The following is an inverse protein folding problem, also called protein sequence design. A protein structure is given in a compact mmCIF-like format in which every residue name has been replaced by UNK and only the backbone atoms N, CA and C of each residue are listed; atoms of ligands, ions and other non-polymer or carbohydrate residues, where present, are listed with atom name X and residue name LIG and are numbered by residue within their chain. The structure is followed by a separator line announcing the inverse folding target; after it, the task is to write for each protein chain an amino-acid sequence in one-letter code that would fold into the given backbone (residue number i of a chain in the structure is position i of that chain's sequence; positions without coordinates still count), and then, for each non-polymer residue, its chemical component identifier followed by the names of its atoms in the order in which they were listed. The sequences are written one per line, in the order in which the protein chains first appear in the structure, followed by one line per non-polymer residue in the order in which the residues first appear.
data_IF_932321147005
#
_entry.id   IF_932321147005
#
_cell.length_a   1.000
_cell.length_b   1.000
_cell.length_c   1.000
_cell.angle_alpha   90.00
_cell.angle_beta   90.00
_cell.angle_gamma   90.00
#
_symmetry.space_group_name_H-M   'P 1'
#
loop_
_entity.id
_entity.type
_entity.pdbx_description
1 polymer ?
#
# COMPACT_ATOMS: atom_id res chain seq x y z
N UNK A 1 -5.40 22.26 -4.31
CA UNK A 1 -5.39 23.47 -5.35
C UNK A 1 -3.90 22.95 -5.72
N UNK A 2 -2.90 23.77 -4.70
CA UNK A 2 -1.35 23.99 -4.95
C UNK A 2 -0.59 22.69 -5.70
N UNK A 3 -0.68 21.63 -4.89
CA UNK A 3 -0.24 20.24 -5.12
C UNK A 3 -0.69 19.90 -6.37
N UNK A 4 -1.80 19.80 -7.00
CA UNK A 4 -2.42 19.47 -8.21
C UNK A 4 -1.79 20.35 -9.43
N UNK A 5 -1.81 21.88 -9.30
CA UNK A 5 -1.13 22.74 -10.13
C UNK A 5 0.50 21.99 -10.22
N UNK A 6 1.14 22.47 -9.45
CA UNK A 6 2.56 22.10 -9.47
C UNK A 6 2.98 20.66 -9.55
N UNK A 7 1.98 19.46 -9.52
CA UNK A 7 2.36 18.56 -10.35
C UNK A 7 2.16 18.23 -11.47
N UNK A 8 0.79 18.19 -12.07
CA UNK A 8 0.75 18.86 -13.41
C UNK A 8 1.45 19.85 -14.43
N UNK A 9 2.24 21.16 -13.50
CA UNK A 9 3.24 21.47 -14.72
C UNK A 9 4.67 21.06 -14.40
N UNK A 10 4.84 19.70 -13.46
CA UNK A 10 6.18 19.10 -13.38
C UNK A 10 6.07 18.38 -14.85
N UNK A 11 5.34 17.53 -15.61
CA UNK A 11 5.28 16.88 -16.86
C UNK A 11 4.67 17.51 -17.65
N UNK A 12 5.64 17.54 -19.29
CA UNK A 12 4.71 17.30 -20.13
C UNK A 12 3.69 16.38 -20.48
N UNK A 13 3.04 15.83 -19.93
CA UNK A 13 1.77 14.47 -19.68
C UNK A 13 0.81 14.92 -19.37
N UNK A 14 0.15 16.13 -19.53
CA UNK A 14 -0.83 16.44 -19.95
C UNK A 14 -1.79 16.15 -18.28
N UNK A 15 -1.42 15.22 -17.65
CA UNK A 15 -1.84 15.24 -15.99
C UNK A 15 -0.58 14.97 -14.93
N UNK A 16 -0.87 15.17 -13.59
CA UNK A 16 -0.64 15.22 -12.78
C UNK A 16 0.18 13.79 -12.31
N UNK A 17 -0.26 13.01 -13.15
CA UNK A 17 -0.44 11.23 -12.17
C UNK A 17 1.01 10.71 -13.08
N UNK A 18 2.05 10.01 -12.33
CA UNK A 18 2.49 8.90 -13.21
C UNK A 18 2.21 7.74 -12.45
N UNK A 19 2.43 6.80 -13.38
CA UNK A 19 2.19 5.22 -13.28
C UNK A 19 3.45 4.46 -13.64
N UNK A 20 3.96 3.31 -12.55
CA UNK A 20 5.42 2.45 -13.21
C UNK A 20 5.04 1.89 -14.25
N UNK A 21 6.06 1.74 -15.49
CA UNK A 21 6.22 0.67 -16.19
C UNK A 21 5.84 -0.76 -15.38
N UNK A 22 5.25 -1.60 -15.73
CA UNK A 22 5.07 -2.72 -15.32
C UNK A 22 4.66 -3.20 -14.03
N UNK A 23 3.96 -1.67 -13.74
CA UNK A 23 2.52 -1.69 -12.88
C UNK A 23 2.83 -1.66 -11.06
N UNK A 24 2.47 -1.58 -10.57
CA UNK A 24 2.71 -0.92 -8.76
C UNK A 24 3.69 -2.15 -8.08
N UNK A 25 3.74 -3.05 -8.74
CA UNK A 25 4.95 -4.69 -8.21
C UNK A 25 5.75 -3.83 -8.22
N UNK A 26 6.20 -2.91 -8.99
CA UNK A 26 7.52 -2.33 -8.98
C UNK A 26 7.89 -1.72 -7.77
N UNK A 27 7.24 -0.80 -6.98
CA UNK A 27 7.56 0.19 -6.07
C UNK A 27 7.76 -1.11 -4.76
N UNK A 28 7.17 -2.59 -4.08
CA UNK A 28 7.77 -2.81 -3.13
C UNK A 28 9.11 -3.44 -3.79
N UNK A 29 9.13 -4.05 -4.74
CA UNK A 29 10.20 -4.65 -5.33
C UNK A 29 11.33 -3.71 -5.68
N UNK A 30 11.92 -2.41 -5.49
CA UNK A 30 12.33 -1.52 -5.40
C UNK A 30 12.69 -1.18 -3.86
N UNK A 31 11.86 -0.47 -3.43
CA UNK A 31 12.17 -0.79 -1.62
C UNK A 31 12.47 -1.93 -1.13
N UNK A 32 12.31 -3.39 -1.56
CA UNK A 32 12.93 -4.73 -1.20
C UNK A 32 14.93 -4.80 -0.95
N UNK A 33 14.92 -3.83 -2.56
CA UNK A 33 16.22 -4.03 -3.13
C UNK A 33 16.79 -3.29 -2.12
N UNK A 34 16.14 -1.79 -2.01
CA UNK A 34 16.63 -0.62 -1.56
C UNK A 34 17.05 -1.27 -0.03
N UNK A 35 16.21 -1.88 0.85
CA UNK A 35 16.69 -2.19 2.09
C UNK A 35 17.81 -3.38 2.59
N UNK A 36 17.91 -4.25 1.54
CA UNK A 36 18.60 -5.32 1.15
C UNK A 36 20.03 -4.72 0.45
N UNK A 37 20.00 -3.85 0.43
CA UNK A 37 21.71 -2.47 -0.12
C UNK A 37 21.91 -2.31 1.67
N UNK A 38 21.10 -2.33 2.36
CA UNK A 38 21.78 -1.92 3.83
C UNK A 38 21.18 -2.67 4.84
N UNK A 39 21.48 -4.27 4.38
CA UNK A 39 21.76 -5.09 5.02
C UNK A 39 20.46 -6.18 4.97
N UNK A 40 19.39 -5.45 4.67
CA UNK A 40 18.08 -6.13 4.88
C UNK A 40 17.85 -7.63 3.99
N UNK A 41 17.44 -8.19 4.68
CA UNK A 41 16.62 -10.11 4.34
C UNK A 41 15.47 -10.47 3.90
N UNK A 42 15.08 -10.42 3.09
CA UNK A 42 13.29 -10.78 2.86
C UNK A 42 12.76 -11.99 2.79
N UNK A 43 12.18 -12.10 3.21
CA UNK A 43 11.60 -14.33 3.22
C UNK A 43 10.37 -13.68 3.34
N UNK A 44 10.37 -14.54 1.70
CA UNK A 44 8.92 -14.99 1.42
C UNK A 44 8.83 -16.39 1.56
N UNK A 45 7.53 -16.49 2.02
CA UNK A 45 6.02 -17.75 1.88
C UNK A 45 6.77 -18.68 3.28
N UNK A 46 6.96 -17.37 3.88
CA UNK A 46 7.05 -18.13 5.73
C UNK A 46 5.68 -17.82 5.98
N UNK A 47 5.24 -19.81 6.27
CA UNK A 47 4.14 -19.39 7.13
C UNK A 47 3.50 -19.46 8.47
N UNK A 48 2.86 -19.41 9.47
CA UNK A 48 2.60 -19.47 10.91
C UNK A 48 3.48 -18.67 11.24
N UNK A 49 3.49 -17.32 10.76
CA UNK A 49 4.09 -15.76 11.45
C UNK A 49 3.27 -15.84 12.54
N UNK A 50 4.08 -15.68 13.70
CA UNK A 50 3.62 -15.51 15.35
C UNK A 50 4.39 -14.86 15.95
N UNK A 51 3.70 -13.04 16.22
CA UNK A 51 4.51 -12.41 17.13
C UNK A 51 4.74 -12.70 18.79
N UNK A 52 5.88 -12.53 19.42
CA UNK A 52 6.23 -13.02 20.57
C UNK A 52 5.75 -12.09 21.56
N UNK A 53 5.58 -12.41 22.59
CA UNK A 53 5.22 -11.24 23.34
C UNK A 53 6.00 -11.78 24.73
N UNK A 54 6.78 -10.41 25.75
CA UNK A 54 6.84 -11.01 27.41
C UNK A 54 5.62 -10.86 28.19
N UNK A 55 6.08 -10.96 29.88
CA UNK A 55 5.23 -10.88 30.80
C UNK A 55 4.36 -9.45 30.62
N UNK A 56 4.83 -8.83 29.99
CA UNK A 56 4.60 -7.23 30.00
C UNK A 56 3.52 -6.54 28.94
N UNK A 57 3.29 -7.54 27.71
CA UNK A 57 3.06 -7.58 26.97
C UNK A 57 3.57 -6.85 25.43
N UNK A 58 5.09 -6.97 25.96
CA UNK A 58 5.97 -6.01 24.54
C UNK A 58 6.39 -7.20 24.05
N UNK A 59 6.51 -6.85 22.32
CA UNK A 59 7.32 -7.47 21.44
C UNK A 59 8.78 -8.03 22.14
N UNK A 60 8.92 -9.31 21.47
CA UNK A 60 10.03 -10.01 21.56
C UNK A 60 10.80 -10.72 20.66
N UNK A 61 9.77 -11.00 19.70
CA UNK A 61 10.17 -11.99 18.64
C UNK A 61 9.10 -12.20 17.68
N UNK A 62 9.68 -12.57 16.13
CA UNK A 62 8.44 -13.17 15.16
C UNK A 62 8.89 -14.36 14.96
N UNK A 63 8.26 -15.34 15.50
CA UNK A 63 8.23 -17.38 15.31
C UNK A 63 7.60 -17.67 14.15
N UNK A 64 8.48 -18.18 13.21
CA UNK A 64 8.10 -18.88 12.16
C UNK A 64 8.37 -19.70 11.61
N UNK A 65 7.88 -20.84 11.56
CA UNK A 65 7.91 -22.91 11.38
C UNK A 65 8.77 -22.95 12.17
N UNK A 66 8.99 -22.88 13.72
CA UNK A 66 9.85 -23.30 14.89
C UNK A 66 11.17 -22.43 15.19
N UNK A 67 11.55 -21.25 14.16
CA UNK A 67 12.33 -20.40 13.95
C UNK A 67 11.96 -19.06 14.65
N UNK A 68 12.56 -18.46 15.20
CA UNK A 68 12.25 -17.28 15.78
C UNK A 68 13.18 -16.13 15.82
N UNK A 69 13.06 -15.03 15.20
CA UNK A 69 13.56 -13.71 14.90
C UNK A 69 13.19 -13.07 16.13
N UNK A 70 14.41 -12.48 16.51
CA UNK A 70 14.27 -11.26 18.28
C UNK A 70 14.41 -10.35 17.62
N UNK A 71 13.21 -9.24 18.19
CA UNK A 71 13.55 -8.05 17.77
C UNK A 71 12.73 -6.86 19.03
N UNK A 72 13.05 -5.93 18.99
CA UNK A 72 12.77 -4.97 19.86
C UNK A 72 11.01 -4.15 19.59
N UNK A 73 10.62 -4.10 18.17
CA UNK A 73 9.58 -3.65 17.89
C UNK A 73 8.76 -4.13 16.91
N UNK A 74 7.94 -4.46 16.24
CA UNK A 74 7.15 -5.01 15.19
C UNK A 74 6.59 -4.17 13.90
N UNK A 75 6.59 -3.98 12.86
CA UNK A 75 5.68 -3.38 11.67
C UNK A 75 5.10 -4.54 10.79
N UNK A 76 3.63 -4.25 10.91
CA UNK A 76 3.28 -5.45 9.96
C UNK A 76 1.91 -4.54 9.43
N UNK A 77 1.03 -5.37 8.56
CA UNK A 77 -0.31 -4.58 8.22
C UNK A 77 -1.29 -5.25 9.25
N UNK A 78 -2.35 -5.17 9.26
CA UNK A 78 -3.37 -5.20 10.05
C UNK A 78 -4.08 -6.79 10.23
N UNK A 79 -3.75 -8.08 9.36
CA UNK A 79 -3.81 -9.30 9.04
C UNK A 79 -3.02 -10.03 10.18
N UNK A 80 -1.46 -9.11 10.66
CA UNK A 80 -0.95 -10.09 11.28
C UNK A 80 -1.26 -9.55 13.10
N UNK A 81 -2.32 -8.66 13.50
CA UNK A 81 -3.06 -8.70 14.61
C UNK A 81 -4.41 -8.20 14.33
N UNK A 82 -5.30 -9.01 14.04
CA UNK A 82 -6.78 -8.88 14.20
C UNK A 82 -7.10 -8.60 15.60
N UNK A 83 -6.90 -8.80 16.72
CA UNK A 83 -7.13 -7.89 17.88
C UNK A 83 -6.59 -6.86 18.02
N UNK A 84 -5.57 -6.08 17.45
CA UNK A 84 -5.18 -4.80 17.54
C UNK A 84 -5.99 -3.77 16.73
N UNK A 85 -6.59 -4.22 16.05
CA UNK A 85 -7.33 -3.37 14.54
C UNK A 85 -8.88 -2.80 15.04
N UNK A 86 -9.24 -2.19 14.47
CA UNK A 86 -10.91 -1.93 14.22
C UNK A 86 -11.24 -2.27 12.66
N UNK A 87 -12.19 -2.74 12.24
CA UNK A 87 -12.89 -2.18 10.96
C UNK A 87 -13.82 -0.95 10.99
N UNK A 88 -12.88 0.14 9.75
CA UNK A 88 -13.82 1.21 9.38
C UNK A 88 -14.46 1.64 8.26
N UNK A 89 -14.06 0.55 7.59
CA UNK A 89 -14.77 0.82 6.27
C UNK A 89 -14.62 -1.03 5.28
N UNK A 90 -15.21 -0.62 3.85
CA UNK A 90 -14.98 -1.79 3.27
C UNK A 90 -15.24 -0.94 1.90
N UNK A 91 -13.95 -1.12 1.27
CA UNK A 91 -14.14 -1.02 -0.58
C UNK A 91 -14.22 -2.37 -1.24
N UNK A 92 -15.55 -1.43 -2.40
CA UNK A 92 -15.77 -2.04 -3.55
C UNK A 92 -14.64 -1.85 -4.84
N UNK A 93 -14.29 -2.93 -5.09
CA UNK A 93 -13.26 -2.64 -6.62
C UNK A 93 -13.64 -3.58 -7.62
N UNK A 94 -13.93 -3.23 -9.09
CA UNK A 94 -13.69 -3.37 -10.14
C UNK A 94 -12.23 -3.71 -11.35
N UNK A 95 -12.10 -4.82 -11.53
CA UNK A 95 -11.02 -4.76 -12.61
C UNK A 95 -11.57 -5.15 -14.06
N UNK A 96 -11.53 -4.17 -14.83
CA UNK A 96 -12.29 -4.82 -16.26
C UNK A 96 -10.89 -4.44 -17.29
N UNK A 97 -10.78 -5.55 -17.89
CA UNK A 97 -9.92 -5.67 -18.96
C UNK A 97 -10.84 -5.54 -20.22
N UNK A 98 -10.16 -4.51 -21.52
CA UNK A 98 -10.60 -3.87 -22.69
C UNK A 98 -9.30 -4.05 -23.44
N UNK A 99 -10.22 -3.89 -24.83
CA UNK A 99 -9.66 -4.17 -25.93
C UNK A 99 -9.13 -2.86 -26.55
N UNK A 100 -9.65 -1.54 -25.83
CA UNK A 100 -9.86 -0.09 -27.05
C UNK A 100 -9.69 1.03 -25.90
N UNK A 101 -9.58 1.97 -26.00
CA UNK A 101 -9.15 3.57 -24.76
C UNK A 101 -10.94 3.54 -24.22
N UNK A 102 -10.61 4.39 -23.24
CA UNK A 102 -11.76 4.51 -22.25
C UNK A 102 -12.57 5.97 -23.34
N UNK A 103 -13.98 5.44 -23.57
CA UNK A 103 -14.47 6.78 -24.61
C UNK A 103 -14.56 8.20 -24.04
N UNK A 104 -14.38 9.20 -24.63
CA UNK A 104 -13.78 10.45 -24.17
C UNK A 104 -12.31 10.67 -23.48
N UNK A 105 -11.63 9.62 -23.75
CA UNK A 105 -9.96 10.31 -23.02
C UNK A 105 -9.33 10.69 -24.00
N UNK A 106 -9.55 10.91 -25.17
CA UNK A 106 -8.52 11.42 -26.65
C UNK A 106 -7.89 10.44 -26.55
N UNK A 107 -8.27 8.87 -26.66
CA UNK A 107 -7.30 7.72 -26.98
C UNK A 107 -5.99 7.47 -26.26
N UNK A 108 -6.17 7.80 -24.87
CA UNK A 108 -4.77 7.77 -24.33
C UNK A 108 -4.77 5.76 -24.65
N UNK A 109 -3.52 5.42 -24.39
CA UNK A 109 -2.91 4.73 -24.32
C UNK A 109 -2.79 3.65 -23.08
N UNK A 110 -2.48 3.04 -23.10
CA UNK A 110 -2.41 2.16 -21.99
C UNK A 110 -0.87 1.37 -22.24
N UNK A 111 0.05 1.31 -20.91
CA UNK A 111 1.21 0.64 -21.00
C UNK A 111 0.78 -1.03 -20.94
N UNK A 112 0.22 -1.50 -20.93
CA UNK A 112 -0.10 -2.98 -20.52
C UNK A 112 -0.28 -3.86 -21.91
N UNK A 113 -0.67 -3.30 -23.20
CA UNK A 113 -0.72 -3.69 -24.69
C UNK A 113 -2.50 -3.77 -24.40
N UNK A 114 -3.44 -4.21 -23.44
CA UNK A 114 -4.56 -4.30 -23.38
C UNK A 114 -4.64 -3.16 -22.27
N UNK A 115 -6.01 -2.98 -22.13
CA UNK A 115 -6.25 -1.70 -21.59
C UNK A 115 -7.17 -2.27 -20.16
N UNK A 116 -6.70 -2.05 -19.00
CA UNK A 116 -6.90 -2.28 -17.86
C UNK A 116 -7.41 -1.12 -16.98
N UNK A 117 -8.84 -1.15 -16.90
CA UNK A 117 -9.66 0.19 -15.85
C UNK A 117 -10.14 -0.53 -14.64
N UNK A 118 -9.23 0.17 -13.51
CA UNK A 118 -9.68 0.02 -12.27
C UNK A 118 -10.89 1.27 -11.79
N UNK A 119 -12.26 0.37 -11.10
CA UNK A 119 -13.36 1.31 -10.56
C UNK A 119 -13.56 0.81 -9.09
N UNK A 120 -13.38 2.19 -8.09
CA UNK A 120 -13.54 1.65 -6.98
C UNK A 120 -13.93 2.84 -6.15
N UNK A 121 -14.79 2.27 -4.94
CA UNK A 121 -15.47 3.03 -4.11
C UNK A 121 -15.28 2.59 -2.63
N UNK A 122 -15.87 3.69 -1.42
CA UNK A 122 -16.35 3.14 -0.03
C UNK A 122 -17.27 2.46 -0.74
N UNK A 123 -17.36 1.26 -0.12
CA UNK A 123 -18.69 0.48 -0.48
C UNK A 123 -19.71 0.76 0.55
N UNK A 124 -21.09 0.57 0.00
CA UNK A 124 -22.02 1.13 1.26
C UNK A 124 -23.05 0.05 0.76
N UNK A 125 -22.81 -1.34 0.16
CA UNK A 125 -23.70 -2.41 0.06
C UNK A 125 -22.49 -3.25 0.21
N UNK A 126 -23.06 -4.72 0.21
CA UNK A 126 -22.32 -5.66 -0.29
C UNK A 126 -22.29 -6.36 -1.77
N UNK A 127 -22.92 -5.59 -2.79
CA UNK A 127 -23.05 -5.42 -4.06
C UNK A 127 -22.52 -4.81 -4.85
N UNK A 128 -21.24 -5.02 -5.16
CA UNK A 128 -19.94 -4.25 -5.66
C UNK A 128 -20.31 -4.27 -7.06
N UNK A 129 -21.21 -4.97 -8.20
CA UNK A 129 -21.39 -4.56 -9.18
C UNK A 129 -22.26 -3.68 -9.90
N UNK A 130 -23.47 -3.89 -8.59
CA UNK A 130 -24.46 -2.20 -8.56
C UNK A 130 -23.74 -1.49 -8.02
N UNK A 131 -22.81 -1.15 -7.27
CA UNK A 131 -22.41 0.54 -6.45
C UNK A 131 -21.38 0.77 -7.93
N UNK A 132 -20.58 -0.34 -8.39
CA UNK A 132 -19.51 0.23 -9.62
C UNK A 132 -20.27 0.73 -10.83
N UNK A 133 -21.31 0.30 -10.88
CA UNK A 133 -22.09 0.35 -12.26
C UNK A 133 -22.15 1.45 -12.98
N UNK A 134 -21.90 2.74 -12.42
CA UNK A 134 -21.78 3.82 -12.90
C UNK A 134 -20.46 4.37 -13.37
N UNK A 135 -19.53 3.85 -12.74
CA UNK A 135 -17.93 3.96 -13.35
C UNK A 135 -18.08 3.26 -14.69
N UNK A 136 -18.27 1.68 -14.50
CA UNK A 136 -18.38 0.60 -15.28
C UNK A 136 -19.23 1.12 -17.09
N UNK A 137 -20.33 1.44 -17.03
CA UNK A 137 -21.22 2.19 -17.88
C UNK A 137 -20.12 3.25 -18.61
N UNK A 138 -18.94 4.40 -18.07
CA UNK A 138 -18.39 4.52 -19.18
C UNK A 138 -17.17 3.86 -19.57
N UNK A 139 -16.66 2.89 -19.53
CA UNK A 139 -15.89 1.90 -19.79
C UNK A 139 -16.61 1.65 -21.59
N UNK A 140 -17.73 1.39 -21.95
CA UNK A 140 -17.73 0.56 -23.23
C UNK A 140 -17.93 -0.59 -23.02
N UNK A 141 -17.36 -1.12 -24.25
CA UNK A 141 -17.39 -2.98 -24.04
C UNK A 141 -16.45 -3.41 -23.08
N UNK A 142 -16.62 -4.24 -22.36
CA UNK A 142 -15.89 -5.10 -21.91
C UNK A 142 -15.32 -6.15 -21.90
N UNK A 143 -14.19 -7.01 -22.11
CA UNK A 143 -13.90 -7.94 -22.23
C UNK A 143 -14.42 -9.61 -21.07
N UNK A 144 -14.00 -8.71 -20.19
CA UNK A 144 -13.69 -9.50 -18.89
C UNK A 144 -13.82 -8.74 -17.47
N UNK A 145 -14.76 -8.97 -16.56
CA UNK A 145 -14.62 -7.91 -15.32
C UNK A 145 -14.16 -9.01 -14.14
N UNK A 146 -13.77 -8.04 -13.04
CA UNK A 146 -13.44 -8.76 -11.94
C UNK A 146 -13.54 -8.54 -10.51
N UNK A 147 -15.02 -8.64 -9.70
CA UNK A 147 -15.19 -7.42 -8.34
C UNK A 147 -14.81 -8.15 -7.44
N UNK A 148 -13.98 -7.63 -6.58
CA UNK A 148 -13.78 -7.85 -5.58
C UNK A 148 -14.16 -6.80 -4.26
N UNK A 149 -13.82 -7.39 -2.89
CA UNK A 149 -14.45 -6.24 -1.78
C UNK A 149 -13.56 -6.87 -0.71
N UNK A 150 -12.95 -5.62 -0.26
CA UNK A 150 -12.06 -5.97 1.02
C UNK A 150 -12.52 -5.13 2.20
N UNK A 151 -12.16 -5.18 3.31
CA UNK A 151 -12.39 -4.55 4.33
C UNK A 151 -11.45 -3.57 4.71
N UNK A 152 -11.74 -2.79 5.88
CA UNK A 152 -10.57 -2.10 5.58
C UNK A 152 -10.23 -1.66 6.94
N UNK A 153 -9.40 -1.58 8.06
CA UNK A 153 -8.89 -1.69 9.38
C UNK A 153 -7.73 -0.27 9.44
N UNK A 154 -8.04 -0.20 10.78
CA UNK A 154 -7.00 0.79 11.35
C UNK A 154 -6.53 0.15 12.83
N UNK A 155 -5.29 0.67 13.35
CA UNK A 155 -4.73 0.24 14.54
C UNK A 155 -5.37 0.85 15.80
N UNK A 156 -5.70 0.12 16.59
CA UNK A 156 -6.49 1.11 18.03
C UNK A 156 -5.52 0.52 18.91
N UNK A 157 -4.55 0.02 18.63
CA UNK A 157 -3.22 -0.20 19.96
C UNK A 157 -2.70 0.67 20.37
N UNK A 158 -1.97 0.84 21.56
CA UNK A 158 -0.68 2.01 21.87
C UNK A 158 0.30 1.15 21.60
N UNK A 159 1.06 1.56 20.61
CA UNK A 159 2.56 1.48 20.30
C UNK A 159 3.86 1.54 20.93
N UNK A 160 3.24 2.26 21.90
CA UNK A 160 4.51 2.93 22.56
C UNK A 160 4.33 2.03 23.81
N UNK A 161 2.88 1.19 23.87
CA UNK A 161 2.90 -0.30 25.15
C UNK A 161 3.01 -1.60 25.04
N UNK A 162 3.42 -1.62 23.40
CA UNK A 162 3.36 -2.99 23.30
C UNK A 162 4.56 -3.42 22.00
N UNK A 163 4.85 -1.64 21.38
CA UNK A 163 6.36 -1.77 20.75
C UNK A 163 5.42 -2.47 18.64
N UNK A 164 4.24 -2.38 18.64
CA UNK A 164 3.41 -2.89 17.58
C UNK A 164 3.13 -1.74 16.75
N UNK A 165 3.53 -1.64 15.57
CA UNK A 165 3.13 -0.28 15.06
C UNK A 165 2.58 -1.36 13.21
N UNK A 166 1.17 -1.06 13.94
CA UNK A 166 0.39 -1.59 12.64
C UNK A 166 0.59 -0.32 11.44
N UNK A 167 0.28 -0.57 10.28
CA UNK A 167 -0.59 0.02 8.93
C UNK A 167 -1.91 -0.30 8.77
N UNK A 168 -2.60 1.18 8.57
CA UNK A 168 -4.05 1.16 7.69
C UNK A 168 -3.91 0.31 6.45
N UNK A 169 -4.84 0.10 6.25
CA UNK A 169 -5.81 -0.41 4.64
C UNK A 169 -5.56 0.47 3.95
N UNK A 170 -5.21 0.17 2.47
CA UNK A 170 -5.27 1.06 1.69
C UNK A 170 -6.69 1.60 1.03
N UNK A 171 -7.08 3.04 1.47
CA UNK A 171 -8.42 3.68 0.63
C UNK A 171 -8.84 3.04 -0.49
N UNK A 172 -10.26 3.45 -0.83
CA UNK A 172 -10.34 3.70 -2.25
C UNK A 172 -9.94 4.80 -3.47
N UNK A 173 -9.24 5.68 -2.82
CA UNK A 173 -8.68 6.39 -3.68
C UNK A 173 -7.19 5.85 -4.55
N UNK A 174 -7.69 6.78 -5.71
CA UNK A 174 -6.12 6.51 -7.23
C UNK A 174 -5.33 6.84 -6.83
N UNK A 175 -4.55 7.32 -5.49
CA UNK A 175 -3.64 8.24 -5.58
C UNK A 175 -3.12 7.61 -4.71
N UNK A 176 -1.32 7.56 -3.86
CA UNK A 176 -1.07 7.27 -2.54
C UNK A 176 -0.83 8.25 -1.77
N UNK A 177 -1.82 9.76 -1.72
CA UNK A 177 -1.15 10.56 -0.66
C UNK A 177 -1.61 10.33 0.50
N UNK A 178 -2.34 9.50 0.88
CA UNK A 178 -3.35 8.95 2.39
C UNK A 178 -1.95 7.63 2.89
N UNK A 179 -1.47 6.73 1.22
CA UNK A 179 -0.40 5.77 2.25
C UNK A 179 0.70 6.43 2.26
N UNK A 180 1.85 7.47 2.04
CA UNK A 180 2.42 8.23 2.31
C UNK A 180 2.36 8.93 3.33
N UNK A 181 1.21 9.46 4.11
CA UNK A 181 0.81 10.17 5.06
C UNK A 181 1.04 9.23 6.34
N UNK A 182 0.86 7.70 6.20
CA UNK A 182 0.55 6.37 6.63
C UNK A 182 2.17 6.02 7.44
N UNK A 183 2.83 6.27 6.04
CA UNK A 183 4.34 5.97 6.64
C UNK A 183 5.17 6.76 7.17
N UNK A 184 4.55 8.36 6.91
CA UNK A 184 5.41 9.00 7.29
C UNK A 184 4.79 9.29 9.02
N UNK A 185 3.93 9.26 9.15
CA UNK A 185 3.25 8.69 10.73
C UNK A 185 4.38 7.60 11.10
N UNK A 186 3.79 6.63 10.75
CA UNK A 186 4.68 5.68 11.26
C UNK A 186 5.82 5.47 11.75
N UNK A 187 6.87 6.08 10.45
CA UNK A 187 8.22 6.18 10.76
C UNK A 187 8.66 7.17 12.05
N UNK A 188 7.47 8.43 11.96
CA UNK A 188 7.54 9.27 13.66
C UNK A 188 7.07 8.11 14.65
N UNK A 189 6.29 7.76 15.10
CA UNK A 189 5.81 6.87 15.53
C UNK A 189 7.17 6.14 16.21
N UNK A 190 7.68 5.11 15.54
CA UNK A 190 9.21 4.24 15.76
C UNK A 190 10.44 4.71 15.87
N UNK A 191 10.34 5.95 15.42
CA UNK A 191 11.56 6.61 15.88
C UNK A 191 11.61 8.07 16.77
N UNK A 192 10.17 8.53 17.02
CA UNK A 192 10.06 9.44 17.85
C UNK A 192 11.30 10.63 16.32
N UNK A 193 10.90 11.12 15.80
CA UNK A 193 11.56 11.91 14.07
C UNK A 193 10.89 12.26 13.41
N UNK A 194 10.92 13.03 12.92
CA UNK A 194 9.82 13.61 11.86
C UNK A 194 11.24 13.09 10.38
N UNK A 195 10.36 12.72 9.36
CA UNK A 195 11.18 12.00 8.20
C UNK A 195 11.95 12.81 7.27
N UNK A 196 12.93 13.13 7.33
CA UNK A 196 13.62 14.15 6.44
C UNK A 196 14.24 13.62 5.46
N UNK A 197 14.10 13.86 3.87
CA UNK A 197 13.91 13.49 2.79
C UNK A 197 15.48 13.70 2.30
N UNK A 198 15.57 14.72 2.90
CA UNK A 198 16.64 16.00 2.38
C UNK A 198 18.03 14.89 2.53
N UNK A 199 18.25 14.30 3.76
CA UNK A 199 19.83 13.94 3.83
C UNK A 199 20.60 12.99 2.60
N UNK A 200 21.16 12.64 2.51
CA UNK A 200 22.28 12.13 1.69
C UNK A 200 22.61 10.65 1.67
N UNK A 201 21.95 9.88 1.89
CA UNK A 201 22.40 8.33 2.00
C UNK A 201 23.33 7.89 1.10
N UNK A 202 24.19 8.07 0.43
CA UNK A 202 25.12 7.87 -0.25
C UNK A 202 26.20 7.22 1.03
N UNK A 203 25.98 8.26 1.80
CA UNK A 203 27.45 7.95 3.33
C UNK A 203 27.20 6.36 4.07
N UNK A 204 25.65 5.89 4.14
CA UNK A 204 25.16 5.06 4.50
C UNK A 204 25.42 3.40 4.11
N UNK A 205 25.84 3.47 2.90
CA UNK A 205 25.99 2.07 2.22
C UNK A 205 27.96 1.96 2.23
N UNK A 206 28.31 2.50 2.80
CA UNK A 206 29.93 2.31 3.13
C UNK A 206 29.74 1.79 4.57
N UNK A 207 29.26 0.53 4.93
CA UNK A 207 29.28 0.11 5.58
C UNK A 207 31.20 -0.90 5.31
N UNK A 208 32.03 -0.03 6.07
CA UNK A 208 33.24 -0.75 6.03
C UNK A 208 33.28 -2.46 6.14
N UNK A 209 34.21 -2.75 4.92
CA UNK A 209 34.68 -3.98 5.11
C UNK A 209 35.31 -4.86 6.27
#
# INVERSE_FOLDING_TARGET
MKLYAESLARFQGGSPYIYPLYGLGELPQAFARLSAVYGGTYMVNKTECKVEFDAEGKVIGVTSEGETAKCKKVVCDPSYFPGKVRKVGKVARAIAIMSHPIPSTNDSQSVQGKYIAFVSTEAETDQPAIELKPGIDLLGPVEEIFFDMYDRYEPVNEPTLDNCFVSTNYDSTTHFESTVVDVFNMYTLITGKVLDLSVDLSAASAAEE
#
